data_IF_795640602180
#
_entry.id   IF_795640602180
#
_cell.length_a   1.000
_cell.length_b   1.000
_cell.length_c   1.000
_cell.angle_alpha   90.00
_cell.angle_beta   90.00
_cell.angle_gamma   90.00
#
_symmetry.space_group_name_H-M   'P 1'
#
loop_
_entity.id
_entity.type
_entity.pdbx_description
1 polymer ?
#
# COMPACT_ATOMS: atom_id res chain seq x y z
N UNK A 1 -6.75 -25.64 68.59
CA UNK A 1 -6.62 -26.10 67.62
C UNK A 1 -6.56 -24.69 66.72
N UNK A 2 -5.60 -24.05 66.29
CA UNK A 2 -4.68 -23.27 65.35
C UNK A 2 -5.10 -23.52 63.92
N UNK A 3 -6.63 -22.97 63.39
CA UNK A 3 -6.21 -23.22 61.46
C UNK A 3 -5.49 -22.46 61.10
N UNK A 4 -4.71 -22.59 60.22
CA UNK A 4 -3.59 -21.78 59.88
C UNK A 4 -4.59 -21.90 58.32
N UNK A 5 -5.34 -20.71 57.72
CA UNK A 5 -6.01 -20.41 56.39
C UNK A 5 -4.53 -19.80 55.75
N UNK A 6 -4.10 -20.93 54.48
CA UNK A 6 -3.15 -20.62 53.55
C UNK A 6 -3.89 -20.14 52.39
N UNK A 7 -3.92 -18.42 52.35
CA UNK A 7 -4.32 -17.53 51.35
C UNK A 7 -3.21 -17.48 50.09
N UNK A 8 -3.94 -18.62 48.96
CA UNK A 8 -3.19 -18.72 48.01
C UNK A 8 -3.44 -17.83 46.63
N UNK A 9 -2.49 -16.99 46.86
CA UNK A 9 -2.94 -15.70 46.17
C UNK A 9 -2.81 -16.17 44.74
N UNK A 10 -3.68 -15.87 43.38
CA UNK A 10 -3.38 -16.77 42.22
C UNK A 10 -3.33 -15.45 41.20
N UNK A 11 -2.14 -15.34 40.93
CA UNK A 11 -1.63 -14.66 40.08
C UNK A 11 -1.77 -14.73 38.80
N UNK A 12 -3.07 -14.02 38.72
CA UNK A 12 -3.74 -13.97 36.99
C UNK A 12 -2.04 -13.29 36.03
N UNK A 13 -1.71 -13.71 35.43
CA UNK A 13 -0.51 -13.64 34.16
C UNK A 13 -1.71 -13.19 33.50
N UNK A 14 -2.10 -11.99 32.79
CA UNK A 14 -2.70 -11.07 32.29
C UNK A 14 -1.61 -11.42 30.88
N UNK A 15 -1.94 -11.78 29.77
CA UNK A 15 -1.57 -11.88 28.15
C UNK A 15 -1.70 -10.13 28.39
N UNK A 16 -0.34 -9.90 28.02
CA UNK A 16 -0.04 -8.38 27.28
C UNK A 16 -0.37 -8.53 25.90
N UNK A 17 -1.46 -7.58 25.33
CA UNK A 17 -1.92 -7.72 24.21
C UNK A 17 -0.71 -7.12 23.28
N UNK A 18 -0.59 -8.22 22.36
CA UNK A 18 0.17 -8.08 21.24
C UNK A 18 0.59 -6.54 20.82
N UNK A 19 1.88 -5.98 21.08
CA UNK A 19 1.41 -4.73 20.62
C UNK A 19 2.02 -4.24 19.16
N UNK A 20 1.79 -5.41 18.47
CA UNK A 20 1.67 -5.01 16.94
C UNK A 20 0.43 -4.27 16.36
N UNK A 21 0.09 -3.17 15.79
CA UNK A 21 -0.85 -2.31 15.09
C UNK A 21 -1.49 -3.68 14.26
N UNK A 22 -3.12 -3.42 14.59
CA UNK A 22 -3.72 -4.39 13.71
C UNK A 22 -3.69 -4.01 11.97
N UNK A 23 -3.31 -5.12 11.20
CA UNK A 23 -3.16 -4.85 9.67
C UNK A 23 -4.38 -3.74 9.26
N UNK A 24 -4.09 -2.67 8.10
CA UNK A 24 -5.07 -1.96 7.54
C UNK A 24 -4.95 -2.01 6.29
N UNK A 25 -6.13 -1.19 5.07
CA UNK A 25 -5.90 -1.20 4.10
C UNK A 25 -5.45 0.09 3.69
N UNK A 26 -4.13 0.48 2.36
CA UNK A 26 -4.30 1.94 2.42
C UNK A 26 -4.25 2.16 0.91
N UNK A 27 -4.76 2.90 0.05
CA UNK A 27 -4.27 3.33 -0.91
C UNK A 27 -3.26 4.80 -1.58
N UNK A 28 -2.00 3.97 -1.87
CA UNK A 28 -1.27 5.81 -2.14
C UNK A 28 -2.17 6.04 -3.35
N UNK A 29 -2.81 7.23 -3.42
CA UNK A 29 -3.22 8.11 -4.67
C UNK A 29 -1.82 8.96 -5.33
N UNK A 30 -1.05 8.59 -6.36
CA UNK A 30 0.26 8.72 -7.10
C UNK A 30 0.02 9.22 -9.10
N UNK A 31 0.24 10.85 -8.46
CA UNK A 31 -0.03 11.73 -9.87
C UNK A 31 1.09 12.46 -10.27
N UNK A 32 2.16 12.92 -9.53
CA UNK A 32 3.37 12.94 -10.03
C UNK A 32 4.41 12.09 -10.74
N UNK A 33 5.34 13.03 -11.36
CA UNK A 33 6.19 12.26 -11.95
C UNK A 33 7.57 12.31 -11.71
N UNK A 34 7.50 13.12 -10.67
CA UNK A 34 8.91 13.22 -9.95
C UNK A 34 9.54 12.12 -9.22
N UNK A 35 10.50 11.80 -9.72
CA UNK A 35 11.41 10.17 -9.23
C UNK A 35 11.26 10.14 -7.50
N UNK A 36 11.24 11.24 -7.05
CA UNK A 36 11.43 11.44 -5.35
C UNK A 36 10.19 11.17 -4.97
N UNK A 37 9.55 11.44 -5.32
CA UNK A 37 8.23 11.64 -5.03
C UNK A 37 7.50 9.70 -4.89
N UNK A 38 7.69 9.57 -6.21
CA UNK A 38 7.77 7.85 -6.51
C UNK A 38 8.44 7.02 -5.85
N UNK A 39 9.67 7.23 -5.46
CA UNK A 39 10.85 6.85 -4.84
C UNK A 39 10.15 6.65 -3.22
N UNK A 40 9.05 7.96 -2.84
CA UNK A 40 9.29 7.87 -1.59
C UNK A 40 7.81 6.93 -1.02
N UNK A 41 7.08 6.69 -2.20
CA UNK A 41 5.93 5.40 -2.18
C UNK A 41 6.32 4.15 -1.65
N UNK A 42 7.65 3.65 -3.00
CA UNK A 42 8.21 2.71 -2.42
C UNK A 42 8.88 2.36 -0.42
N UNK A 43 9.28 3.54 -0.29
CA UNK A 43 9.79 3.57 0.83
C UNK A 43 8.63 3.42 2.10
N UNK A 44 7.36 4.49 2.11
CA UNK A 44 6.26 3.95 2.27
C UNK A 44 6.00 2.39 2.71
N UNK A 45 5.86 1.47 1.42
CA UNK A 45 5.43 0.39 1.44
C UNK A 45 6.38 -0.43 1.64
N UNK A 46 7.57 -0.52 2.18
CA UNK A 46 8.73 -0.97 2.91
C UNK A 46 8.54 -0.88 4.62
N UNK A 47 8.18 0.62 4.66
CA UNK A 47 7.89 0.88 6.38
C UNK A 47 6.68 0.43 7.02
N UNK A 48 5.39 0.51 6.17
CA UNK A 48 4.33 -0.53 6.66
C UNK A 48 4.56 -1.89 6.91
N UNK A 49 5.41 -2.51 5.60
CA UNK A 49 6.03 -3.95 5.95
C UNK A 49 6.49 -4.44 6.62
N UNK A 50 7.65 -3.56 7.39
CA UNK A 50 8.18 -3.86 8.27
C UNK A 50 7.10 -3.99 9.55
N UNK A 51 6.40 -2.93 9.82
CA UNK A 51 5.41 -3.00 11.32
C UNK A 51 4.12 -4.00 10.69
N UNK A 52 4.05 -3.75 9.83
CA UNK A 52 2.20 -4.60 9.35
C UNK A 52 2.82 -5.31 8.28
N UNK A 53 3.30 -6.29 8.16
CA UNK A 53 2.91 -7.52 6.50
C UNK A 53 1.94 -7.80 6.31
N UNK A 54 1.17 -7.94 6.90
CA UNK A 54 -0.27 -7.94 6.64
C UNK A 54 -1.41 -7.02 6.04
N UNK A 55 -0.68 -6.26 5.72
CA UNK A 55 -1.23 -4.74 5.62
C UNK A 55 -1.63 -4.77 3.72
N UNK A 56 -2.96 -4.73 3.13
CA UNK A 56 -3.11 -4.37 2.19
C UNK A 56 -2.75 -3.28 1.43
N UNK A 57 -2.48 -2.61 0.60
CA UNK A 57 -1.53 -1.81 -0.21
C UNK A 57 -1.86 -2.06 -1.30
N UNK A 58 -2.70 -0.47 -2.21
CA UNK A 58 -2.58 -0.50 -3.21
C UNK A 58 -1.94 0.81 -3.83
N UNK A 59 -1.31 1.06 -5.07
CA UNK A 59 -0.79 2.31 -5.36
C UNK A 59 -1.68 2.99 -6.74
N UNK A 60 -2.30 3.53 -6.71
CA UNK A 60 -3.16 4.06 -7.66
C UNK A 60 -2.40 4.88 -8.43
N UNK A 61 -2.38 5.09 -9.80
CA UNK A 61 -1.79 5.90 -10.60
C UNK A 61 -2.30 6.31 -11.83
N UNK A 62 -2.86 7.94 -11.73
CA UNK A 62 -3.43 8.37 -12.84
C UNK A 62 -2.12 9.89 -13.54
N UNK A 63 -2.64 10.13 -13.69
CA UNK A 63 -2.06 11.98 -14.37
C UNK A 63 -0.30 11.39 -14.79
N UNK A 64 0.45 12.07 -14.57
CA UNK A 64 1.69 12.00 -14.76
C UNK A 64 2.46 10.85 -13.68
N UNK A 65 1.46 10.59 -12.88
CA UNK A 65 1.98 9.58 -11.91
C UNK A 65 2.31 8.03 -12.57
N UNK A 66 1.40 7.63 -13.90
CA UNK A 66 1.76 6.59 -14.19
C UNK A 66 3.39 6.25 -15.35
N UNK A 67 3.81 7.09 -15.30
CA UNK A 67 5.48 7.10 -15.68
C UNK A 67 6.05 5.90 -14.73
N UNK A 68 5.50 5.95 -13.38
CA UNK A 68 6.43 5.32 -12.60
C UNK A 68 6.44 3.74 -13.15
N UNK A 69 5.20 3.42 -14.10
CA UNK A 69 5.14 1.42 -14.36
C UNK A 69 4.79 1.59 -15.97
N UNK A 70 5.60 2.22 -16.47
CA UNK A 70 5.48 2.47 -17.59
C UNK A 70 6.91 2.06 -18.16
N UNK A 71 6.82 1.16 -19.06
CA UNK A 71 8.35 0.45 -19.50
C UNK A 71 9.45 2.17 -20.68
N UNK A 72 10.42 1.79 -20.40
CA UNK A 72 11.52 3.07 -20.71
C UNK A 72 10.79 4.71 -20.35
N UNK A 73 10.32 4.58 -19.44
CA UNK A 73 9.57 6.00 -18.86
C UNK A 73 9.64 5.90 -17.12
N UNK A 74 9.91 4.54 -16.84
CA UNK A 74 10.20 4.41 -15.57
C UNK A 74 11.59 4.13 -14.73
N UNK A 75 12.10 5.11 -13.99
CA UNK A 75 13.30 4.86 -13.13
C UNK A 75 13.08 3.54 -12.40
N UNK A 76 12.14 3.41 -11.64
CA UNK A 76 11.92 2.57 -10.35
C UNK A 76 11.42 0.94 -10.94
N UNK A 77 11.67 0.81 -12.47
CA UNK A 77 11.28 -0.49 -12.61
C UNK A 77 11.48 -1.64 -12.04
N UNK A 78 12.62 -1.90 -11.34
CA UNK A 78 13.21 -3.07 -10.84
C UNK A 78 12.65 -3.02 -9.63
N UNK A 79 12.49 -2.04 -8.70
CA UNK A 79 12.08 -1.82 -7.32
C UNK A 79 10.70 -2.12 -7.27
N UNK A 80 10.10 -1.67 -8.70
CA UNK A 80 8.21 -2.29 -8.56
C UNK A 80 8.13 -3.39 -8.98
N UNK A 81 9.28 -4.32 -9.72
CA UNK A 81 8.70 -5.56 -10.24
C UNK A 81 9.12 -6.26 -8.44
N UNK A 82 10.08 -5.79 -7.60
CA UNK A 82 10.47 -6.66 -6.19
C UNK A 82 9.41 -6.41 -5.35
N UNK A 83 8.66 -5.13 -5.20
CA UNK A 83 7.49 -4.91 -4.53
C UNK A 83 6.38 -5.44 -4.48
N UNK A 84 6.34 -5.98 -5.77
CA UNK A 84 4.95 -6.57 -5.81
C UNK A 84 5.26 -8.07 -5.84
N UNK A 85 6.62 -8.92 -5.99
CA UNK A 85 6.75 -10.24 -5.63
C UNK A 85 6.73 -10.37 -4.12
N UNK A 86 6.11 -9.14 -3.22
CA UNK A 86 6.06 -9.93 -1.74
C UNK A 86 4.48 -10.21 -1.21
N UNK A 87 3.97 -9.99 -1.94
CA UNK A 87 2.08 -10.07 -2.06
C UNK A 87 1.55 -8.84 -0.63
N UNK A 88 0.17 -8.86 -1.05
CA UNK A 88 -0.11 -7.22 -0.36
C UNK A 88 -0.26 -6.28 -0.93
N UNK A 89 0.16 -6.27 -2.34
CA UNK A 89 -0.08 -5.27 -2.92
C UNK A 89 -0.10 -5.24 -4.46
N UNK A 90 -1.11 -4.07 -5.14
CA UNK A 90 -1.00 -3.83 -6.42
C UNK A 90 -0.38 -2.98 -6.54
N UNK A 91 0.02 -2.64 -8.02
CA UNK A 91 0.21 -1.17 -8.94
C UNK A 91 -0.74 -1.14 -9.64
N UNK A 92 -1.51 -0.15 -9.82
CA UNK A 92 -2.98 0.27 -10.52
C UNK A 92 -2.67 1.42 -11.26
N UNK A 93 -3.31 1.50 -12.42
CA UNK A 93 -3.08 2.56 -13.22
C UNK A 93 -4.53 2.85 -14.65
N UNK A 94 -5.34 4.00 -14.11
CA UNK A 94 -5.91 4.68 -14.75
C UNK A 94 -6.07 4.58 -15.93
N UNK A 95 -7.47 4.04 -16.58
CA UNK A 95 -7.22 3.65 -18.10
C UNK A 95 -7.23 5.20 -18.59
N UNK A 96 -8.36 5.98 -18.08
CA UNK A 96 -8.71 7.26 -18.76
C UNK A 96 -7.40 7.52 -18.87
N UNK A 97 -6.29 8.00 -18.07
CA UNK A 97 -4.64 8.34 -18.23
C UNK A 97 -4.01 7.42 -18.73
N UNK A 98 -4.11 6.35 -19.39
CA UNK A 98 -3.70 5.37 -20.25
C UNK A 98 -3.91 6.38 -21.88
N UNK A 99 -5.57 6.12 -21.74
CA UNK A 99 -6.13 6.73 -22.91
C UNK A 99 -5.60 8.08 -23.56
N UNK A 100 -5.42 9.09 -22.71
CA UNK A 100 -5.15 10.33 -22.71
C UNK A 100 -3.62 10.31 -23.31
N UNK A 101 -2.86 9.47 -22.48
CA UNK A 101 -1.26 9.89 -23.09
C UNK A 101 -0.93 8.92 -23.96
N UNK A 102 -1.91 8.10 -24.54
CA UNK A 102 -1.37 7.20 -26.30
C UNK A 102 -0.54 6.23 -25.90
N UNK A 103 -0.97 5.47 -24.17
CA UNK A 103 -0.02 4.48 -23.69
C UNK A 103 -0.88 2.64 -23.91
N UNK A 104 0.09 2.12 -24.99
CA UNK A 104 -0.31 0.93 -24.90
C UNK A 104 0.15 0.03 -23.69
N UNK A 105 -1.56 -0.61 -23.77
CA UNK A 105 -1.18 -1.51 -22.23
C UNK A 105 -0.05 -2.32 -22.16
N UNK A 106 0.44 -2.87 -23.15
CA UNK A 106 2.12 -3.66 -23.15
C UNK A 106 3.13 -2.80 -22.80
N UNK A 107 3.11 -1.43 -22.74
CA UNK A 107 3.88 -0.88 -22.30
C UNK A 107 4.03 -0.72 -20.75
N UNK A 108 3.08 -1.16 -19.85
CA UNK A 108 2.98 -1.57 -18.31
C UNK A 108 3.95 -2.41 -18.17
N UNK A 109 4.53 -2.02 -16.87
CA UNK A 109 5.26 -3.48 -16.61
C UNK A 109 4.81 -4.77 -15.71
N UNK A 110 5.19 -5.76 -15.81
CA UNK A 110 4.60 -7.01 -15.46
C UNK A 110 4.20 -6.98 -14.01
N UNK A 111 2.78 -7.33 -14.45
CA UNK A 111 2.07 -7.80 -13.04
C UNK A 111 1.17 -6.35 -12.85
N UNK A 112 1.51 -4.70 -13.16
CA UNK A 112 0.63 -4.25 -13.28
C UNK A 112 -0.52 -4.42 -13.61
N UNK A 113 -1.78 -3.72 -12.81
CA UNK A 113 -2.98 -3.89 -13.74
C UNK A 113 -4.08 -2.57 -13.91
N UNK A 114 -4.70 -2.65 -14.46
CA UNK A 114 -6.01 -1.32 -14.86
C UNK A 114 -6.94 -1.52 -13.97
N UNK A 115 -7.60 -0.33 -13.79
CA UNK A 115 -8.89 -0.04 -13.61
C UNK A 115 -9.65 1.36 -14.29
N UNK A 116 -11.05 1.20 -14.34
CA UNK A 116 -11.79 1.98 -15.58
C UNK A 116 -11.15 3.21 -15.29
N UNK A 117 -11.03 3.40 -13.86
CA UNK A 117 -11.45 5.33 -13.51
C UNK A 117 -10.79 5.48 -12.29
N UNK A 118 -9.50 5.78 -11.89
CA UNK A 118 -8.65 6.44 -10.94
C UNK A 118 -9.39 7.06 -9.60
N UNK A 119 -10.10 7.77 -10.16
CA UNK A 119 -11.01 8.34 -8.78
C UNK A 119 -12.06 8.10 -8.27
N UNK A 120 -12.62 6.98 -9.90
CA UNK A 120 -14.17 6.35 -9.02
C UNK A 120 -13.16 4.47 -8.40
N UNK A 121 -12.12 4.42 -8.34
CA UNK A 121 -11.69 3.45 -7.54
C UNK A 121 -10.93 4.07 -6.04
N UNK A 122 -10.95 5.04 -6.11
CA UNK A 122 -10.69 6.10 -4.66
C UNK A 122 -11.68 5.87 -3.77
N UNK A 123 -12.92 6.75 -4.47
CA UNK A 123 -13.85 6.48 -3.68
C UNK A 123 -14.47 5.29 -3.22
N UNK A 124 -14.47 3.99 -4.00
CA UNK A 124 -14.71 2.61 -3.84
C UNK A 124 -13.64 1.77 -2.68
N UNK A 125 -12.70 2.23 -2.64
CA UNK A 125 -11.64 1.86 -1.76
C UNK A 125 -12.29 2.68 -0.56
N UNK A 126 -12.42 3.56 -0.30
CA UNK A 126 -12.70 4.58 1.10
C UNK A 126 -14.14 3.55 1.62
N UNK A 127 -15.04 3.60 0.57
CA UNK A 127 -15.91 3.00 0.94
C UNK A 127 -16.04 1.23 1.96
N UNK A 128 -15.08 0.81 1.32
CA UNK A 128 -14.27 -0.65 1.60
C UNK A 128 -13.32 -0.24 3.14
N UNK A 129 -13.56 1.15 3.15
CA UNK A 129 -12.48 1.27 4.78
C UNK A 129 -11.21 1.54 4.08
N UNK A 130 -10.93 1.68 3.17
CA UNK A 130 -9.17 1.62 2.65
C UNK A 130 -9.07 2.89 3.16
N UNK A 131 -8.31 3.71 4.05
CA UNK A 131 -7.40 5.13 4.17
C UNK A 131 -6.51 5.33 2.87
N UNK A 132 -6.63 7.10 2.37
CA UNK A 132 -6.13 7.59 0.87
C UNK A 132 -5.44 8.07 1.98
N UNK A 133 -4.00 8.44 0.56
CA UNK A 133 -2.70 8.60 1.29
C UNK A 133 -2.35 9.12 -0.22
N UNK A 134 -2.75 10.45 -0.49
CA UNK A 134 -2.27 11.72 -1.72
C UNK A 134 -1.04 11.83 -1.70
N UNK A 135 -0.10 10.94 -2.69
CA UNK A 135 1.65 11.67 -3.12
C UNK A 135 1.31 12.95 -3.21
N UNK A 136 1.93 13.75 -2.66
CA UNK A 136 2.33 15.38 -3.62
C UNK A 136 3.83 15.38 -3.55
N UNK A 137 3.90 16.41 -4.54
CA UNK A 137 5.25 16.72 -4.82
C UNK A 137 5.52 17.88 -3.83
N UNK A 138 6.93 17.84 -3.63
CA UNK A 138 7.47 18.66 -2.55
C UNK A 138 8.26 19.58 -3.28
#
# INVERSE_FOLDING_TARGET
>A
AIGVCALFAATVIGAQPSSRPRPYKVVFDLTTDDPKDQAAVLNYIREIRSVNPDTDIEVLMYGRGTSMVVTGRSTLADDVNHALGRGHLSFRVCEIAIRNQKIDKSQLLPNVTTVPDGIGEIVAKQKEGWGDIKVVAH
#
